data_IF_487975525538
#
_entry.id   IF_487975525538
#
_cell.length_a   1.000
_cell.length_b   1.000
_cell.length_c   1.000
_cell.angle_alpha   90.00
_cell.angle_beta   90.00
_cell.angle_gamma   90.00
#
_symmetry.space_group_name_H-M   'P 1'
#
loop_
_entity.id
_entity.type
_entity.pdbx_description
1 polymer ?
#
# COMPACT_ATOMS: atom_id res chain seq x y z
N UNK A 1 -65.83 31.95 30.24
CA UNK A 1 -66.68 32.98 31.30
C UNK A 1 -65.44 32.96 32.07
N UNK A 2 -64.90 33.86 32.20
CA UNK A 2 -64.81 35.16 32.63
C UNK A 2 -65.13 35.19 34.08
N UNK A 3 -64.66 35.93 35.15
CA UNK A 3 -63.72 37.08 35.19
C UNK A 3 -62.86 36.65 36.84
N UNK A 4 -61.20 37.42 37.08
CA UNK A 4 -61.09 37.71 38.36
C UNK A 4 -61.77 39.38 38.92
N UNK A 5 -60.94 39.80 39.60
CA UNK A 5 -60.14 39.89 40.60
C UNK A 5 -60.25 40.74 42.04
N UNK A 6 -58.59 40.66 42.87
CA UNK A 6 -58.57 41.55 43.74
C UNK A 6 -59.20 40.59 44.89
N UNK A 7 -57.98 41.20 46.25
CA UNK A 7 -56.82 42.47 45.89
C UNK A 7 -55.53 42.28 47.01
N UNK A 8 -54.62 42.53 46.57
CA UNK A 8 -53.49 43.40 47.45
C UNK A 8 -52.81 42.78 49.11
N UNK A 9 -51.85 42.70 49.54
CA UNK A 9 -51.41 43.01 49.96
C UNK A 9 -49.44 43.02 49.65
N UNK A 10 -49.02 44.68 49.42
CA UNK A 10 -47.82 45.20 49.62
C UNK A 10 -46.88 44.74 51.06
N UNK A 11 -45.67 44.35 51.24
CA UNK A 11 -44.65 44.41 51.83
C UNK A 11 -43.16 43.40 51.30
N UNK A 12 -42.07 43.94 51.06
CA UNK A 12 -41.68 44.66 51.54
C UNK A 12 -40.15 44.56 50.47
N UNK A 13 -39.44 45.38 49.51
CA UNK A 13 -38.19 45.39 49.11
C UNK A 13 -37.01 45.69 49.66
N UNK A 14 -36.73 44.38 50.15
CA UNK A 14 -35.28 44.54 50.78
C UNK A 14 -34.41 44.84 49.54
N UNK A 15 -33.38 45.54 49.31
CA UNK A 15 -32.00 45.66 48.86
C UNK A 15 -31.10 45.11 49.28
N UNK A 16 -30.59 43.85 48.90
CA UNK A 16 -29.18 43.08 49.04
C UNK A 16 -29.70 41.82 47.89
N UNK A 17 -29.39 42.40 46.50
CA UNK A 17 -28.76 41.13 45.71
C UNK A 17 -28.09 41.49 44.72
N UNK A 18 -27.78 42.32 44.34
CA UNK A 18 -26.92 42.97 43.44
C UNK A 18 -25.40 42.43 43.14
N UNK A 19 -25.16 41.60 43.38
CA UNK A 19 -23.97 40.88 42.76
C UNK A 19 -23.54 39.58 41.99
N UNK A 20 -24.68 38.57 41.86
CA UNK A 20 -24.30 37.39 40.97
C UNK A 20 -23.82 37.42 39.46
N UNK A 21 -22.36 37.70 39.73
CA UNK A 21 -21.94 37.49 38.22
C UNK A 21 -22.48 36.33 37.61
N UNK A 22 -22.09 36.06 36.31
CA UNK A 22 -22.29 34.70 35.92
C UNK A 22 -21.23 34.18 35.42
N UNK A 23 -21.15 33.30 36.32
CA UNK A 23 -19.82 32.16 36.40
C UNK A 23 -19.52 31.69 35.27
N UNK A 24 -18.95 32.06 34.22
CA UNK A 24 -18.97 31.40 32.89
C UNK A 24 -17.34 31.24 32.38
N UNK A 25 -16.59 30.75 33.35
CA UNK A 25 -15.26 30.11 32.50
C UNK A 25 -14.69 29.41 32.95
N UNK A 26 -15.06 27.75 33.18
CA UNK A 26 -14.32 26.88 33.68
C UNK A 26 -14.77 25.42 32.71
N UNK A 27 -15.90 25.81 31.62
CA UNK A 27 -16.30 23.95 31.22
C UNK A 27 -15.61 24.04 29.64
N UNK A 28 -15.25 25.09 28.99
CA UNK A 28 -15.15 25.00 27.60
C UNK A 28 -13.62 24.26 26.90
N UNK A 29 -12.84 23.81 28.43
CA UNK A 29 -11.60 23.04 27.60
C UNK A 29 -11.56 21.13 27.72
N UNK A 30 -12.51 20.68 28.72
CA UNK A 30 -12.84 19.82 29.15
C UNK A 30 -13.39 18.76 27.98
N UNK A 31 -14.69 20.03 27.58
CA UNK A 31 -15.61 19.13 26.14
C UNK A 31 -14.77 19.02 25.13
N UNK A 32 -13.94 20.11 24.67
CA UNK A 32 -13.14 20.18 23.54
C UNK A 32 -12.22 18.66 23.10
N UNK A 33 -11.65 18.25 24.65
CA UNK A 33 -10.71 17.09 24.53
C UNK A 33 -11.40 15.63 24.26
N UNK A 34 -12.39 15.82 25.51
CA UNK A 34 -13.66 14.86 25.14
C UNK A 34 -14.25 14.43 23.45
N UNK A 35 -14.30 15.26 22.87
CA UNK A 35 -15.28 15.37 21.65
C UNK A 35 -13.80 14.66 20.65
N UNK A 36 -12.35 15.11 20.56
CA UNK A 36 -11.86 14.76 19.94
C UNK A 36 -11.25 13.33 20.39
N UNK A 37 -10.61 13.03 21.64
CA UNK A 37 -10.96 11.33 21.82
C UNK A 37 -11.80 10.46 21.51
N UNK A 38 -13.32 11.22 21.40
CA UNK A 38 -14.54 10.21 21.13
C UNK A 38 -14.32 10.04 19.52
N UNK A 39 -13.81 11.16 18.37
CA UNK A 39 -13.57 10.71 17.19
C UNK A 39 -12.34 10.50 17.19
N UNK A 40 -11.14 10.27 17.70
CA UNK A 40 -10.13 9.26 17.41
C UNK A 40 -10.82 7.58 17.64
N UNK A 41 -11.51 7.33 18.51
CA UNK A 41 -11.86 5.77 18.81
C UNK A 41 -13.07 6.06 17.64
N UNK A 42 -13.76 6.79 17.39
CA UNK A 42 -14.53 6.05 16.24
C UNK A 42 -13.53 6.18 15.47
N UNK A 43 -12.92 6.68 14.62
CA UNK A 43 -11.91 6.78 13.71
C UNK A 43 -11.12 5.16 13.75
N UNK A 44 -10.96 4.85 15.14
CA UNK A 44 -10.40 3.47 14.99
C UNK A 44 -11.55 2.47 14.91
N UNK A 45 -12.07 2.64 14.99
CA UNK A 45 -13.36 1.12 15.70
C UNK A 45 -14.30 1.08 14.49
N UNK A 46 -14.51 2.25 14.22
CA UNK A 46 -15.96 2.15 13.19
C UNK A 46 -16.12 1.14 11.87
N UNK A 47 -14.79 1.72 11.08
CA UNK A 47 -14.22 1.24 9.96
C UNK A 47 -12.90 1.25 9.86
N UNK A 48 -12.77 0.01 8.59
CA UNK A 48 -11.14 0.15 8.33
C UNK A 48 -10.73 0.71 7.33
N UNK A 49 -9.41 1.45 7.31
CA UNK A 49 -8.85 2.76 6.46
C UNK A 49 -8.10 2.15 5.52
N UNK A 50 -7.60 2.84 4.93
CA UNK A 50 -6.58 2.87 4.00
C UNK A 50 -6.87 1.27 3.12
N UNK A 51 -8.07 1.04 3.08
CA UNK A 51 -8.39 -0.25 2.35
C UNK A 51 -7.86 -0.83 0.83
N UNK A 52 -7.79 0.15 0.08
CA UNK A 52 -7.52 -0.03 -1.35
C UNK A 52 -5.86 0.25 -1.40
N UNK A 53 -5.03 1.10 -0.44
CA UNK A 53 -3.66 1.34 -0.63
C UNK A 53 -2.81 -0.04 0.62
N UNK A 54 -3.91 -0.74 1.32
CA UNK A 54 -2.83 -2.12 1.40
C UNK A 54 -3.31 -3.16 0.82
N UNK A 55 -4.13 -2.94 0.08
CA UNK A 55 -4.79 -4.08 -1.58
C UNK A 55 -3.49 -4.06 -2.26
N UNK A 56 -3.04 -3.01 -2.63
CA UNK A 56 -1.85 -2.06 -3.44
C UNK A 56 -0.71 -2.80 -3.11
N UNK A 57 -0.42 -2.93 -1.86
CA UNK A 57 0.83 -2.65 -0.83
C UNK A 57 1.03 -4.40 -1.25
N UNK A 58 -0.04 -5.48 -0.50
CA UNK A 58 -0.02 -6.36 -0.78
C UNK A 58 0.29 -6.89 -1.78
N UNK A 59 0.20 -6.54 -3.23
CA UNK A 59 0.28 -6.98 -4.66
C UNK A 59 1.65 -6.41 -4.78
N UNK A 60 1.99 -5.46 -4.65
CA UNK A 60 3.71 -4.85 -4.34
C UNK A 60 4.33 -5.66 -3.41
N UNK A 61 4.36 -6.00 -2.53
CA UNK A 61 5.07 -7.00 -1.43
C UNK A 61 5.39 -8.68 -1.96
N UNK A 62 3.82 -8.71 -2.00
CA UNK A 62 3.72 -9.92 -3.14
C UNK A 62 4.72 -10.33 -4.21
N UNK A 63 4.42 -9.23 -4.90
CA UNK A 63 5.81 -9.36 -6.38
C UNK A 63 6.97 -8.77 -6.38
N UNK A 64 7.53 -8.40 -4.90
CA UNK A 64 8.72 -8.11 -4.28
C UNK A 64 9.20 -9.58 -3.81
N UNK A 65 8.66 -10.11 -3.21
CA UNK A 65 9.07 -11.42 -2.65
C UNK A 65 9.51 -12.13 -3.88
N UNK A 66 8.49 -12.36 -4.51
CA UNK A 66 8.31 -13.51 -5.82
C UNK A 66 9.57 -13.37 -6.79
N UNK A 67 9.46 -12.15 -7.04
CA UNK A 67 10.70 -11.48 -7.85
C UNK A 67 12.02 -11.65 -6.73
N UNK A 68 12.49 -11.28 -6.00
CA UNK A 68 13.46 -11.70 -5.18
C UNK A 68 13.82 -13.44 -4.84
N UNK A 69 12.88 -14.30 -4.91
CA UNK A 69 13.18 -16.05 -4.77
C UNK A 69 13.36 -16.02 -6.67
N UNK A 70 12.61 -15.53 -7.19
CA UNK A 70 13.02 -15.97 -8.68
C UNK A 70 14.14 -16.22 -9.16
N UNK A 71 14.69 -14.49 -8.78
CA UNK A 71 16.16 -14.25 -9.52
C UNK A 71 17.18 -15.06 -8.55
N UNK A 72 16.85 -15.44 -7.37
CA UNK A 72 18.43 -16.01 -6.28
C UNK A 72 18.13 -17.55 -6.85
N UNK A 73 16.70 -17.90 -7.50
CA UNK A 73 16.46 -19.67 -7.19
C UNK A 73 17.91 -20.52 -7.69
N UNK A 74 18.12 -20.15 -8.40
CA UNK A 74 19.81 -20.71 -9.04
C UNK A 74 20.83 -20.84 -7.76
N UNK A 75 20.89 -19.43 -7.12
CA UNK A 75 22.19 -19.25 -5.92
C UNK A 75 21.71 -19.39 -4.35
N UNK A 76 20.61 -19.93 -4.50
CA UNK A 76 19.40 -19.97 -3.04
C UNK A 76 20.30 -21.05 -2.02
N UNK A 77 20.73 -22.49 -3.08
CA UNK A 77 21.78 -22.69 -1.77
C UNK A 77 23.04 -21.79 -0.93
N UNK A 78 23.55 -21.61 -2.08
CA UNK A 78 25.10 -20.25 -1.24
C UNK A 78 24.73 -19.26 -0.73
N UNK A 79 23.20 -18.94 -0.88
CA UNK A 79 22.73 -17.34 -0.49
C UNK A 79 22.13 -17.71 1.17
N UNK A 80 21.61 -18.71 1.19
CA UNK A 80 21.07 -18.99 2.10
C UNK A 80 20.66 -20.78 3.01
N UNK A 81 21.15 -21.56 1.85
CA UNK A 81 21.12 -23.14 2.27
C UNK A 81 22.36 -23.86 2.67
N UNK A 82 22.55 -24.65 2.26
CA UNK A 82 23.80 -25.59 3.07
C UNK A 82 24.68 -25.45 2.60
N UNK A 83 25.15 -24.59 1.53
CA UNK A 83 26.48 -23.75 0.82
C UNK A 83 26.55 -22.55 2.06
N UNK A 84 25.67 -21.78 2.87
CA UNK A 84 25.53 -20.78 3.29
C UNK A 84 25.73 -20.71 4.73
N UNK A 85 26.55 -22.01 5.49
CA UNK A 85 26.68 -22.52 6.80
C UNK A 85 27.64 -21.72 7.36
N UNK A 86 28.85 -20.85 6.42
CA UNK A 86 29.82 -19.91 6.47
C UNK A 86 29.12 -18.99 7.60
N UNK A 87 27.69 -18.55 7.08
CA UNK A 87 27.45 -17.09 7.95
C UNK A 87 27.03 -17.60 8.98
N UNK A 88 26.96 -19.03 9.30
CA UNK A 88 26.31 -19.10 10.88
C UNK A 88 26.87 -18.63 12.38
N UNK A 89 27.95 -18.52 12.40
CA UNK A 89 28.44 -17.97 13.37
C UNK A 89 27.91 -16.32 13.40
N UNK A 90 28.10 -15.54 12.26
CA UNK A 90 27.52 -13.97 12.82
C UNK A 90 25.87 -13.69 12.63
N UNK A 91 24.88 -15.11 11.84
CA UNK A 91 23.62 -15.49 12.02
C UNK A 91 22.96 -16.12 13.90
N UNK A 92 24.10 -16.70 14.52
CA UNK A 92 23.99 -16.56 15.56
C UNK A 92 24.11 -15.62 16.62
N UNK A 93 25.37 -14.64 16.17
CA UNK A 93 25.23 -13.16 16.95
C UNK A 93 23.98 -12.79 16.75
N UNK A 94 23.55 -12.28 16.02
CA UNK A 94 22.24 -11.55 16.01
C UNK A 94 20.84 -12.17 16.92
N UNK A 95 21.05 -13.67 17.46
CA UNK A 95 20.24 -13.84 18.32
C UNK A 95 18.65 -14.44 18.00
N UNK A 96 18.24 -13.96 16.69
CA UNK A 96 17.12 -14.37 16.44
C UNK A 96 16.57 -16.10 16.86
N UNK A 97 15.39 -15.96 17.28
CA UNK A 97 14.82 -17.02 17.81
C UNK A 97 14.76 -18.27 16.91
N UNK A 98 15.18 -19.54 17.37
CA UNK A 98 16.26 -20.69 16.90
C UNK A 98 14.78 -21.36 15.89
N UNK A 99 13.42 -21.19 16.17
CA UNK A 99 12.37 -21.63 15.34
C UNK A 99 12.70 -20.95 13.94
N UNK A 100 13.23 -19.54 13.88
CA UNK A 100 13.16 -18.86 12.11
C UNK A 100 14.46 -19.69 11.98
N UNK A 101 15.36 -20.27 12.12
CA UNK A 101 16.66 -20.61 11.79
C UNK A 101 16.50 -22.36 11.31
N UNK A 102 15.65 -23.03 12.18
CA UNK A 102 15.38 -24.19 11.63
C UNK A 102 14.55 -24.68 10.51
N UNK A 103 13.81 -23.33 10.03
CA UNK A 103 12.60 -23.40 9.11
C UNK A 103 13.50 -23.50 7.88
N UNK A 104 14.65 -22.96 7.56
CA UNK A 104 15.84 -22.82 6.63
C UNK A 104 17.22 -23.47 7.15
N UNK A 105 17.00 -24.86 6.87
CA UNK A 105 18.14 -25.75 7.57
C UNK A 105 18.53 -25.52 6.49
N UNK A 106 20.72 -25.45 7.22
CA UNK A 106 20.96 -25.67 6.72
C UNK A 106 22.49 -26.78 6.38
N UNK A 107 21.84 -27.94 7.42
CA UNK A 107 22.68 -29.09 7.23
C UNK A 107 21.41 -29.93 6.21
N UNK A 108 20.61 -29.98 5.58
CA UNK A 108 19.83 -31.11 4.94
C UNK A 108 19.18 -29.79 3.52
N UNK A 109 19.89 -29.85 2.29
CA UNK A 109 19.41 -29.17 0.90
C UNK A 109 17.78 -29.46 0.68
N UNK A 110 17.61 -30.69 0.86
CA UNK A 110 16.10 -31.26 0.54
C UNK A 110 14.93 -30.24 1.42
N UNK A 111 15.41 -30.27 2.84
CA UNK A 111 14.09 -29.35 3.60
C UNK A 111 14.30 -27.50 3.41
N UNK A 112 16.16 -27.50 3.07
CA UNK A 112 15.84 -26.34 2.59
C UNK A 112 14.83 -25.62 1.52
N UNK A 113 15.32 -27.13 0.17
CA UNK A 113 14.02 -26.56 -0.71
C UNK A 113 12.47 -26.59 -1.03
N UNK A 114 12.51 -27.48 0.19
CA UNK A 114 10.81 -27.34 0.33
C UNK A 114 10.42 -26.38 1.24
N UNK A 115 11.23 -25.50 2.48
CA UNK A 115 10.83 -24.57 2.95
C UNK A 115 10.66 -23.03 2.23
N UNK A 116 12.10 -22.95 1.23
CA UNK A 116 12.05 -22.17 0.06
C UNK A 116 10.78 -22.08 -0.61
N UNK A 117 10.27 -23.34 -1.41
CA UNK A 117 9.44 -23.97 -2.52
C UNK A 117 7.64 -23.44 -1.71
N UNK A 118 7.98 -23.98 -0.28
CA UNK A 118 6.69 -23.26 0.19
C UNK A 118 6.89 -21.54 0.84
N UNK A 119 7.63 -21.21 1.14
CA UNK A 119 7.25 -19.45 0.68
C UNK A 119 7.10 -19.09 -0.39
N UNK A 120 7.87 -19.68 -1.37
CA UNK A 120 7.62 -19.56 -3.35
C UNK A 120 5.94 -19.40 -2.99
N UNK A 121 5.14 -20.81 -2.79
CA UNK A 121 3.98 -20.82 -2.66
C UNK A 121 2.97 -19.81 -1.72
N UNK A 122 3.52 -19.36 -0.57
CA UNK A 122 2.72 -18.68 -0.12
C UNK A 122 2.77 -17.04 -0.27
N UNK A 123 4.03 -16.75 -0.83
CA UNK A 123 3.96 -15.55 -1.61
C UNK A 123 3.13 -15.21 -2.89
N UNK A 124 2.49 -16.30 -3.92
CA UNK A 124 2.06 -16.06 -4.97
C UNK A 124 0.70 -16.42 -4.45
N UNK A 125 0.37 -17.27 -2.85
CA UNK A 125 -0.67 -16.77 -2.56
C UNK A 125 -1.44 -15.56 -1.65
N UNK A 126 -0.46 -14.59 -1.04
CA UNK A 126 -0.62 -13.56 -0.77
C UNK A 126 -0.72 -13.02 -1.90
N UNK A 127 -0.16 -12.82 -2.92
CA UNK A 127 0.10 -12.19 -4.46
C UNK A 127 -1.56 -11.87 -4.96
N UNK A 128 -2.35 -13.17 -5.15
CA UNK A 128 -3.33 -13.55 -5.58
C UNK A 128 -4.60 -12.77 -4.39
N UNK A 129 -3.99 -13.11 -3.11
CA UNK A 129 -4.86 -12.68 -2.17
C UNK A 129 -6.34 -13.64 -1.55
N UNK A 130 -5.52 -14.88 -1.62
CA UNK A 130 -6.64 -16.16 -0.80
C UNK A 130 -5.81 -16.12 0.30
N UNK A 131 -7.30 -16.35 0.90
CA UNK A 131 -6.92 -16.47 2.91
C UNK A 131 -5.76 -15.76 3.25
N UNK A 132 -6.03 -14.54 2.78
CA UNK A 132 -5.00 -13.89 3.42
C UNK A 132 -4.61 -13.63 5.20
N UNK A 133 -5.61 -13.50 5.88
CA UNK A 133 -5.96 -13.87 7.33
C UNK A 133 -4.55 -15.11 8.07
N UNK A 134 -4.46 -16.19 7.20
CA UNK A 134 -3.66 -17.17 7.27
C UNK A 134 -2.28 -17.20 6.65
N UNK A 135 -2.59 -16.68 5.54
CA UNK A 135 -1.32 -16.79 4.47
C UNK A 135 -0.32 -15.46 4.87
N UNK A 136 -1.04 -14.24 6.08
CA UNK A 136 -0.22 -12.93 6.47
C UNK A 136 1.03 -13.97 7.13
N UNK A 137 0.57 -14.36 8.30
CA UNK A 137 1.05 -14.78 9.20
C UNK A 137 2.19 -16.01 8.97
N UNK A 138 1.90 -16.63 7.93
CA UNK A 138 2.96 -17.53 7.30
C UNK A 138 3.79 -17.06 6.45
N UNK A 139 3.39 -16.24 5.94
CA UNK A 139 4.59 -15.78 5.29
C UNK A 139 5.64 -14.64 5.65
N UNK A 140 5.13 -14.25 7.07
CA UNK A 140 5.94 -13.39 7.48
C UNK A 140 6.77 -13.88 8.63
N UNK A 141 6.46 -15.33 8.86
CA UNK A 141 7.51 -15.94 9.50
C UNK A 141 8.19 -16.45 8.45
N UNK A 142 7.81 -17.63 7.28
CA UNK A 142 8.74 -17.79 6.37
C UNK A 142 9.64 -16.70 5.70
N UNK A 143 9.09 -15.17 5.41
CA UNK A 143 10.02 -14.43 5.09
C UNK A 143 10.83 -14.04 6.13
N UNK A 144 10.79 -13.93 7.38
CA UNK A 144 11.65 -13.42 8.47
C UNK A 144 12.61 -14.18 8.86
N UNK A 145 12.27 -15.49 8.70
CA UNK A 145 13.10 -17.00 8.83
C UNK A 145 14.23 -16.52 7.68
N UNK A 146 14.10 -16.74 6.15
CA UNK A 146 14.93 -16.36 5.27
C UNK A 146 15.49 -15.44 5.01
N UNK A 147 15.18 -14.57 5.60
CA UNK A 147 15.88 -12.78 5.40
C UNK A 147 16.65 -12.94 7.11
N UNK A 148 16.60 -13.65 7.77
CA UNK A 148 17.57 -13.62 8.96
C UNK A 148 18.49 -15.27 8.67
N UNK A 149 18.29 -15.97 8.21
CA UNK A 149 18.97 -17.09 7.82
C UNK A 149 20.62 -16.56 7.13
N UNK A 150 20.52 -15.42 6.21
CA UNK A 150 22.05 -14.71 6.06
C UNK A 150 22.10 -13.28 6.57
N UNK A 151 23.27 -12.88 7.19
CA UNK A 151 23.18 -11.31 7.44
C UNK A 151 24.21 -10.83 6.43
N UNK A 152 24.33 -11.19 5.59
CA UNK A 152 25.16 -10.33 4.51
C UNK A 152 24.40 -9.83 3.19
N UNK A 153 23.45 -10.30 2.92
CA UNK A 153 22.13 -10.12 1.52
C UNK A 153 21.29 -9.05 1.84
N UNK A 154 20.88 -8.68 3.24
CA UNK A 154 20.33 -8.27 3.40
C UNK A 154 19.98 -6.24 3.68
N UNK A 155 19.39 -5.68 2.95
CA UNK A 155 19.42 -3.69 3.23
C UNK A 155 18.04 -3.25 3.84
N UNK A 156 17.65 -2.12 3.68
CA UNK A 156 17.14 -1.32 4.60
C UNK A 156 15.39 -2.00 4.23
N UNK A 157 15.08 -2.28 2.68
CA UNK A 157 14.22 -2.60 2.27
C UNK A 157 13.32 -4.06 3.01
N UNK A 158 14.54 -4.74 3.36
CA UNK A 158 13.69 -6.05 3.89
C UNK A 158 13.75 -5.83 5.01
N UNK A 159 14.37 -4.96 6.21
CA UNK A 159 13.80 -4.88 7.21
C UNK A 159 12.94 -4.00 7.39
N UNK A 160 12.42 -3.23 6.54
CA UNK A 160 10.77 -2.44 6.25
C UNK A 160 10.53 -3.16 6.07
N UNK A 161 10.56 -4.53 5.37
CA UNK A 161 9.43 -5.45 5.22
C UNK A 161 9.00 -6.26 6.60
N UNK A 162 10.21 -6.91 7.05
CA UNK A 162 9.63 -7.48 8.12
C UNK A 162 8.83 -6.73 9.02
N UNK A 163 9.34 -5.63 9.46
CA UNK A 163 8.44 -4.98 10.77
C UNK A 163 7.24 -4.52 10.00
N UNK A 164 6.74 -4.07 8.83
CA UNK A 164 5.63 -3.70 8.84
C UNK A 164 4.68 -5.06 7.98
N UNK A 165 5.53 -6.51 7.80
CA UNK A 165 4.88 -7.41 7.87
C UNK A 165 4.56 -8.23 9.04
N UNK A 166 4.78 -7.92 9.83
CA UNK A 166 4.41 -8.24 11.31
C UNK A 166 3.09 -7.36 11.63
N UNK A 167 3.03 -5.85 11.24
CA UNK A 167 1.70 -5.36 11.54
C UNK A 167 0.81 -5.51 10.60
N UNK A 168 0.77 -6.07 9.53
CA UNK A 168 -0.18 -6.13 8.85
C UNK A 168 -0.41 -7.56 8.68
N UNK A 169 -0.05 -8.47 9.96
CA UNK A 169 -0.55 -9.64 10.45
C UNK A 169 -1.97 -9.44 10.82
N UNK A 170 -2.15 -8.26 11.72
CA UNK A 170 -3.29 -7.93 12.18
C UNK A 170 -4.00 -6.69 10.93
N UNK A 171 -3.66 -6.87 9.58
CA UNK A 171 -4.52 -6.33 8.63
C UNK A 171 -5.66 -7.07 8.07
N UNK A 172 -6.08 -5.82 7.16
CA UNK A 172 -6.96 -6.58 6.43
C UNK A 172 -6.52 -6.12 4.67
N UNK A 173 -5.56 -7.29 4.49
CA UNK A 173 -4.91 -6.50 3.02
C UNK A 173 -5.38 -7.38 2.17
N UNK A 174 -7.06 -7.81 1.53
CA UNK A 174 -8.03 -8.88 0.96
C UNK A 174 -9.16 -7.92 0.48
N UNK A 175 -8.94 -7.28 1.36
CA UNK A 175 -10.73 -5.60 1.04
C UNK A 175 -10.97 -5.64 -0.78
N UNK A 176 -9.70 -5.53 -1.36
CA UNK A 176 -9.69 -4.94 -3.02
C UNK A 176 -8.49 -6.19 -3.50
N UNK A 177 -9.18 -5.85 -5.00
CA UNK A 177 -8.17 -6.64 -6.00
C UNK A 177 -7.30 -8.20 -5.52
N UNK A 178 -8.52 -8.97 -5.06
CA UNK A 178 -8.32 -10.38 -4.35
C UNK A 178 -8.93 -11.19 -4.51
N UNK A 179 -9.18 -12.48 -4.42
CA UNK A 179 -9.67 -13.50 -4.64
C UNK A 179 -10.42 -13.78 -3.37
N UNK A 180 -10.49 -13.36 -2.26
CA UNK A 180 -10.62 -13.27 -1.33
C UNK A 180 -12.20 -12.45 -1.63
N UNK A 181 -12.00 -10.97 -1.72
CA UNK A 181 -13.02 -10.08 -2.12
C UNK A 181 -13.37 -10.52 -3.24
N UNK A 182 -13.63 -11.28 -4.20
CA UNK A 182 -13.97 -11.45 -5.20
C UNK A 182 -15.13 -12.65 -4.74
N UNK A 183 -15.00 -13.57 -4.14
CA UNK A 183 -15.06 -15.18 -3.39
C UNK A 183 -16.08 -14.16 -2.28
N UNK A 184 -15.66 -13.26 -1.47
CA UNK A 184 -17.30 -12.40 -0.96
C UNK A 184 -17.90 -11.57 -1.45
N UNK A 185 -17.71 -11.39 -3.01
CA UNK A 185 -19.04 -10.61 -3.56
C UNK A 185 -19.73 -11.73 -4.33
N UNK A 186 -19.66 -12.93 -4.50
CA UNK A 186 -20.13 -14.20 -4.86
C UNK A 186 -21.02 -14.34 -4.10
N UNK A 187 -20.36 -14.72 -2.82
CA UNK A 187 -21.34 -15.43 -1.67
C UNK A 187 -22.96 -14.36 -1.12
N UNK A 188 -22.40 -13.31 -1.71
CA UNK A 188 -23.71 -12.32 -1.56
C UNK A 188 -24.00 -11.53 -0.05
N UNK A 189 -24.80 -10.74 0.54
CA UNK A 189 -24.64 -10.85 1.67
C UNK A 189 -25.46 -11.33 2.84
N UNK A 190 -26.57 -12.53 2.51
CA UNK A 190 -27.24 -13.18 2.96
C UNK A 190 -26.77 -14.62 3.76
N UNK A 191 -25.07 -14.98 3.30
CA UNK A 191 -24.98 -16.31 3.89
C UNK A 191 -23.55 -15.65 5.06
N UNK A 192 -24.12 -16.26 6.32
CA UNK A 192 -23.84 -16.72 7.45
C UNK A 192 -22.68 -17.34 7.39
N UNK A 193 -21.46 -16.68 8.58
CA UNK A 193 -20.52 -17.45 8.13
C UNK A 193 -20.59 -19.44 9.08
N UNK A 194 -20.36 -19.93 7.78
CA UNK A 194 -20.40 -21.24 8.29
C UNK A 194 -20.20 -22.05 9.35
N UNK A 195 -18.47 -21.32 9.83
CA UNK A 195 -18.08 -21.74 10.96
C UNK A 195 -18.53 -20.74 12.08
N UNK A 196 -19.74 -20.70 12.68
CA UNK A 196 -19.74 -20.05 14.18
C UNK A 196 -19.66 -20.78 15.19
N UNK A 197 -17.99 -20.67 15.38
CA UNK A 197 -17.23 -21.15 16.38
C UNK A 197 -16.03 -20.73 17.05
N UNK A 198 -15.70 -20.83 18.57
CA UNK A 198 -15.25 -20.33 19.54
C UNK A 198 -14.78 -18.61 19.78
N UNK A 199 -14.32 -18.06 18.99
CA UNK A 199 -14.12 -16.84 19.19
C UNK A 199 -14.58 -15.64 18.21
N UNK A 200 -15.81 -15.63 18.09
CA UNK A 200 -16.37 -14.57 17.35
C UNK A 200 -16.33 -12.97 18.26
N UNK A 201 -14.95 -12.49 18.00
CA UNK A 201 -14.92 -10.85 18.33
C UNK A 201 -15.36 -9.83 17.84
N UNK A 202 -15.67 -9.19 18.37
CA UNK A 202 -16.59 -7.78 18.11
C UNK A 202 -15.73 -7.76 16.71
N UNK A 203 -17.17 -6.32 15.97
CA UNK A 203 -16.32 -6.05 14.81
C UNK A 203 -15.06 -4.95 15.03
N UNK A 204 -15.89 -4.10 16.11
CA UNK A 204 -14.58 -2.63 16.66
C UNK A 204 -13.51 -3.54 16.78
N UNK A 205 -13.02 -4.68 17.62
CA UNK A 205 -11.86 -5.05 17.30
C UNK A 205 -10.86 -5.61 16.79
N UNK A 206 -11.62 -6.06 15.79
CA UNK A 206 -11.38 -6.18 14.06
C UNK A 206 -11.07 -5.27 13.73
N UNK A 207 -11.73 -4.04 13.33
CA UNK A 207 -10.95 -2.57 13.15
C UNK A 207 -10.46 -1.72 13.48
N UNK A 208 -9.81 -2.03 15.08
CA UNK A 208 -9.45 -1.66 15.77
C UNK A 208 -7.72 -1.86 15.44
N UNK A 209 -7.54 -3.29 15.77
CA UNK A 209 -5.97 -4.17 14.99
C UNK A 209 -5.65 -3.75 13.97
N UNK A 210 -6.43 -3.82 12.79
CA UNK A 210 -6.25 -3.15 11.74
C UNK A 210 -6.19 -2.21 11.48
N UNK A 211 -6.83 -1.07 11.76
CA UNK A 211 -6.25 0.45 12.07
C UNK A 211 -5.08 0.59 13.04
N UNK A 212 -4.67 0.13 14.22
CA UNK A 212 -3.84 0.24 14.71
C UNK A 212 -2.30 -0.86 13.94
N UNK A 213 -2.36 -1.29 12.56
CA UNK A 213 -1.81 -1.92 11.76
C UNK A 213 -1.09 -0.97 10.86
N UNK A 214 -2.46 0.11 10.55
CA UNK A 214 -2.08 1.20 9.43
C UNK A 214 -0.90 2.16 9.84
N UNK A 215 -1.71 2.80 11.51
CA UNK A 215 -0.69 3.55 12.06
C UNK A 215 0.41 3.56 12.67
N UNK A 216 0.91 2.13 12.96
CA UNK A 216 2.32 1.47 13.27
C UNK A 216 3.20 1.75 11.58
N UNK A 217 2.35 1.25 10.84
CA UNK A 217 3.27 1.16 8.85
C UNK A 217 3.42 2.92 8.87
N UNK A 218 2.31 3.56 9.12
CA UNK A 218 2.99 4.99 8.61
C UNK A 218 3.51 5.44 9.53
N UNK A 219 3.49 5.37 11.05
CA UNK A 219 4.16 5.90 12.11
C UNK A 219 5.98 5.21 11.76
N UNK A 220 5.91 4.30 11.62
CA UNK A 220 7.39 3.75 10.70
C UNK A 220 7.85 4.56 9.88
N UNK A 221 7.21 4.88 8.97
CA UNK A 221 7.56 5.61 7.67
C UNK A 221 8.03 6.89 7.86
N UNK A 222 7.01 7.52 8.91
CA UNK A 222 7.59 8.85 9.70
C UNK A 222 8.60 9.02 10.18
N UNK A 223 8.67 7.74 10.89
CA UNK A 223 10.23 7.75 11.19
C UNK A 223 11.35 7.44 10.53
N UNK A 224 11.32 6.73 9.83
CA UNK A 224 12.24 6.91 8.24
C UNK A 224 12.91 8.00 7.68
N UNK A 225 11.93 8.78 7.71
CA UNK A 225 12.05 9.72 6.60
C UNK A 225 12.81 11.05 7.72
N UNK A 226 11.72 11.49 8.82
CA UNK A 226 12.12 12.40 9.49
C UNK A 226 14.12 11.98 10.01
N UNK A 227 13.94 10.24 10.20
CA UNK A 227 15.69 10.16 11.04
C UNK A 227 16.77 10.26 9.74
N UNK A 228 16.00 9.70 8.49
CA UNK A 228 16.98 10.30 7.11
C UNK A 228 17.14 11.69 7.38
N UNK A 229 16.30 12.13 7.25
CA UNK A 229 16.34 13.83 6.81
C UNK A 229 17.47 14.36 7.90
N UNK A 230 17.18 13.75 8.86
CA UNK A 230 18.39 14.54 10.37
C UNK A 230 19.75 14.11 10.09
N UNK A 231 19.69 12.44 9.96
CA UNK A 231 20.94 11.94 9.57
C UNK A 231 21.68 12.23 8.39
N UNK A 232 21.12 12.63 7.22
CA UNK A 232 21.70 13.68 6.18
C UNK A 232 21.98 15.20 6.68
N UNK A 233 21.14 15.38 7.42
CA UNK A 233 22.15 17.25 7.48
C UNK A 233 23.19 17.15 8.63
N UNK A 234 23.56 15.91 9.58
CA UNK A 234 24.45 15.44 9.86
C UNK A 234 25.86 15.32 9.29
N UNK A 235 26.01 14.87 7.84
CA UNK A 235 26.94 14.21 6.73
C UNK A 235 27.03 16.08 6.24
N UNK A 236 28.51 15.96 5.83
CA UNK A 236 29.36 17.10 4.97
C UNK A 236 28.38 17.22 3.98
N UNK A 237 29.03 16.37 3.01
CA UNK A 237 28.38 16.34 1.49
C UNK A 237 26.68 16.28 1.09
N UNK A 238 25.87 16.14 2.22
CA UNK A 238 24.42 16.72 2.09
C UNK A 238 24.49 17.95 2.58
N UNK A 239 25.47 19.03 3.35
CA UNK A 239 25.33 20.01 3.77
C UNK A 239 25.78 21.26 2.75
N UNK A 240 26.87 20.15 1.48
CA UNK A 240 27.83 20.83 0.77
C UNK A 240 27.12 20.62 -0.60
N UNK A 241 25.64 20.13 -0.47
CA UNK A 241 24.79 20.04 -1.73
C UNK A 241 25.80 18.73 -2.47
N UNK A 242 26.17 17.67 -2.48
CA UNK A 242 27.28 16.85 -3.20
C UNK A 242 26.70 15.43 -3.08
N UNK A 243 25.71 15.58 -1.91
CA UNK A 243 25.76 14.15 -1.59
C UNK A 243 24.97 13.09 -2.98
N UNK A 244 24.23 13.49 -3.55
CA UNK A 244 23.54 12.94 -4.47
C UNK A 244 24.80 12.34 -5.76
N UNK A 245 25.80 13.49 -6.02
CA UNK A 245 26.83 13.21 -6.71
C UNK A 245 27.54 12.12 -6.35
N UNK A 246 28.11 11.81 -5.13
CA UNK A 246 28.52 10.21 -4.60
C UNK A 246 27.50 9.32 -4.38
N UNK A 247 26.26 9.22 -4.56
CA UNK A 247 25.58 8.28 -4.63
C UNK A 247 25.31 7.80 -5.84
N UNK A 248 25.36 8.45 -7.16
CA UNK A 248 25.56 8.08 -8.30
C UNK A 248 26.54 7.72 -8.97
N UNK A 249 27.50 8.13 -8.33
CA UNK A 249 29.13 7.72 -8.90
C UNK A 249 29.64 6.60 -8.47
N UNK A 250 29.58 6.14 -7.16
CA UNK A 250 29.88 4.83 -6.75
C UNK A 250 29.76 3.55 -7.03
N UNK A 251 30.77 2.97 -7.91
CA UNK A 251 30.64 1.74 -9.11
C UNK A 251 29.70 1.05 -8.61
N UNK A 252 29.57 0.20 -7.12
CA UNK A 252 28.94 -0.75 -6.63
C UNK A 252 27.29 -0.26 -6.59
N UNK A 253 26.96 0.97 -7.18
CA UNK A 253 25.73 1.48 -7.21
C UNK A 253 25.22 2.30 -8.30
N UNK A 254 26.08 1.43 -9.73
CA UNK A 254 25.73 2.30 -10.81
C UNK A 254 25.49 1.27 -12.11
N UNK A 255 24.54 0.87 -11.93
CA UNK A 255 23.65 -0.44 -12.73
C UNK A 255 23.69 0.12 -14.47
N UNK A 256 23.38 1.14 -14.26
CA UNK A 256 23.35 2.30 -16.01
C UNK A 256 24.30 3.64 -15.87
N UNK A 257 25.64 2.90 -16.12
CA UNK A 257 27.17 3.56 -16.15
C UNK A 257 26.54 5.34 -17.04
N UNK A 258 26.16 5.08 -18.23
CA UNK A 258 25.86 6.22 -18.97
C UNK A 258 24.81 7.03 -18.75
N UNK A 259 24.08 6.62 -17.85
CA UNK A 259 22.83 7.60 -17.40
C UNK A 259 22.94 8.47 -15.71
N UNK A 260 24.11 7.28 -14.82
CA UNK A 260 24.79 8.16 -14.11
C UNK A 260 25.59 8.83 -14.64
N UNK A 261 26.52 9.00 -15.94
CA UNK A 261 27.83 10.04 -16.34
C UNK A 261 26.77 11.05 -16.55
N UNK A 262 25.44 11.12 -17.41
CA UNK A 262 24.71 11.88 -17.72
C UNK A 262 24.29 12.76 -16.86
N UNK A 263 23.87 12.51 -15.10
CA UNK A 263 23.11 12.69 -14.19
C UNK A 263 24.33 13.84 -13.51
N UNK A 264 25.48 13.44 -13.06
CA UNK A 264 26.47 14.12 -12.41
C UNK A 264 27.13 15.23 -13.15
N UNK A 265 26.79 15.26 -14.62
CA UNK A 265 27.39 16.48 -14.92
C UNK A 265 26.39 17.55 -14.95
N UNK A 266 25.39 17.15 -14.88
CA UNK A 266 24.14 18.21 -14.22
C UNK A 266 24.21 18.40 -12.99
N UNK A 267 24.91 19.67 -12.65
CA UNK A 267 25.15 20.01 -11.70
C UNK A 267 24.40 20.70 -11.00
N UNK A 268 23.25 21.34 -11.59
CA UNK A 268 22.35 21.92 -10.34
C UNK A 268 21.24 20.98 -10.48
N UNK A 269 20.80 20.18 -11.26
CA UNK A 269 19.91 19.18 -10.60
C UNK A 269 20.72 18.14 -9.71
N UNK A 270 22.16 18.01 -9.10
CA UNK A 270 22.05 17.28 -8.33
C UNK A 270 22.14 17.96 -6.85
N UNK A 271 22.45 19.30 -6.84
CA UNK A 271 22.43 20.34 -6.03
C UNK A 271 20.90 19.92 -5.40
N UNK A 272 19.50 20.70 -6.60
CA UNK A 272 18.64 20.15 -6.32
C UNK A 272 18.41 19.04 -5.53
N UNK A 273 18.34 17.97 -5.98
CA UNK A 273 17.98 16.65 -5.77
C UNK A 273 18.62 15.76 -3.98
N UNK A 274 19.74 16.99 -4.07
CA UNK A 274 20.64 16.65 -2.58
C UNK A 274 19.60 17.24 -1.56
N UNK A 275 19.35 18.54 -1.68
CA UNK A 275 18.30 19.40 -0.69
C UNK A 275 16.87 19.08 -0.69
N UNK A 276 16.28 18.63 -1.55
CA UNK A 276 14.98 18.59 -1.79
C UNK A 276 14.48 16.99 -1.00
N UNK A 277 15.74 15.95 -1.44
CA UNK A 277 15.69 14.91 -0.66
C UNK A 277 15.50 14.99 0.93
N UNK A 278 16.42 15.61 1.31
CA UNK A 278 16.51 16.24 2.37
C UNK A 278 15.03 16.97 3.57
N UNK A 279 14.84 18.52 2.85
CA UNK A 279 13.89 18.76 2.67
C UNK A 279 12.48 18.41 2.78
N UNK A 280 11.99 17.40 1.88
CA UNK A 280 10.67 16.83 1.59
C UNK A 280 10.65 15.89 2.60
N UNK A 281 11.80 14.48 3.53
CA UNK A 281 11.90 14.26 3.88
C UNK A 281 11.64 14.49 5.85
N UNK A 282 12.47 15.60 5.59
CA UNK A 282 12.60 15.86 7.42
C UNK A 282 11.02 16.76 7.11
N UNK A 283 10.33 17.44 6.03
CA UNK A 283 8.96 17.68 6.62
C UNK A 283 8.17 17.29 6.42
N UNK A 284 8.23 16.20 6.14
CA UNK A 284 7.34 15.13 5.42
C UNK A 284 5.50 14.66 6.15
N UNK A 285 5.83 14.71 7.83
CA UNK A 285 4.90 14.74 8.68
C UNK A 285 4.04 15.77 8.23
N UNK A 286 4.28 17.10 8.55
CA UNK A 286 4.08 18.85 8.28
C UNK A 286 3.34 18.42 7.07
N UNK A 287 3.91 18.24 5.60
CA UNK A 287 3.33 17.67 4.34
C UNK A 287 2.08 17.03 4.75
N UNK A 288 2.07 16.08 4.90
CA UNK A 288 0.41 15.71 5.61
C UNK A 288 -0.62 16.34 5.56
N UNK A 289 -0.22 17.14 6.48
CA UNK A 289 -1.58 17.87 7.17
C UNK A 289 -2.49 18.31 6.31
N UNK A 290 -1.71 18.96 5.40
CA UNK A 290 -2.54 19.97 4.02
C UNK A 290 -2.93 19.19 2.87
N UNK A 291 -3.46 19.11 2.30
CA UNK A 291 -4.30 18.29 1.09
C UNK A 291 -3.12 18.48 -0.14
N UNK A 292 -3.22 20.15 -0.62
CA UNK A 292 -1.94 20.34 -1.75
C UNK A 292 -0.52 19.90 -1.44
N UNK A 293 0.28 20.06 -0.52
CA UNK A 293 1.40 19.73 0.49
C UNK A 293 1.62 18.34 0.22
N UNK A 294 0.61 17.64 0.63
CA UNK A 294 0.63 16.08 0.77
C UNK A 294 0.54 15.20 -0.52
N UNK A 295 0.07 15.75 -1.82
CA UNK A 295 0.34 15.55 -2.54
C UNK A 295 1.39 15.66 -3.23
N UNK A 296 1.86 17.13 -3.10
CA UNK A 296 3.44 17.60 -3.78
C UNK A 296 4.38 16.40 -3.04
N UNK A 297 4.13 16.35 -1.79
CA UNK A 297 5.36 15.23 -1.81
C UNK A 297 4.83 14.23 -1.40
N UNK A 298 3.47 13.26 -1.96
CA UNK A 298 4.15 12.03 -1.93
C UNK A 298 4.19 11.80 -3.84
N UNK A 299 4.10 13.01 -4.52
CA UNK A 299 4.72 12.79 -6.04
C UNK A 299 6.39 12.88 -5.75
N UNK A 300 6.78 13.81 -4.72
CA UNK A 300 8.45 13.82 -4.91
C UNK A 300 9.00 12.52 -4.26
N UNK A 301 8.46 11.88 -3.41
CA UNK A 301 8.94 10.95 -2.64
C UNK A 301 8.33 9.48 -3.44
N UNK A 302 7.51 9.32 -4.23
CA UNK A 302 7.83 8.51 -5.19
C UNK A 302 8.50 8.59 -6.17
N UNK A 303 8.88 9.59 -6.49
CA UNK A 303 9.74 10.13 -7.99
C UNK A 303 10.95 9.89 -7.44
N UNK A 304 11.47 10.12 -6.29
CA UNK A 304 13.01 9.77 -5.31
C UNK A 304 12.90 8.41 -5.56
N UNK A 305 11.84 7.80 -4.79
CA UNK A 305 12.10 5.94 -4.71
C UNK A 305 12.41 5.55 -5.81
N UNK A 306 11.56 5.69 -7.08
CA UNK A 306 11.54 5.71 -8.77
C UNK A 306 13.47 6.01 -9.27
N UNK A 307 13.77 6.84 -8.62
CA UNK A 307 14.92 7.16 -9.01
C UNK A 307 15.94 6.20 -8.24
N UNK A 308 15.98 6.63 -6.82
CA UNK A 308 16.78 5.63 -5.84
C UNK A 308 16.74 4.14 -6.90
N UNK A 309 15.43 3.22 -7.17
CA UNK A 309 15.68 1.89 -8.29
C UNK A 309 16.44 2.05 -9.53
N UNK A 310 15.72 3.25 -10.01
CA UNK A 310 16.51 2.99 -11.39
C UNK A 310 18.43 3.68 -11.78
N UNK A 311 18.72 4.50 -10.65
CA UNK A 311 20.24 4.99 -10.64
C UNK A 311 20.83 3.85 -9.67
N UNK A 312 20.30 3.61 -8.68
CA UNK A 312 21.37 2.42 -7.39
C UNK A 312 21.02 1.50 -7.81
N UNK A 313 20.22 0.99 -8.19
CA UNK A 313 20.06 -0.72 -8.81
C UNK A 313 18.91 -0.75 -7.33
N UNK A 314 18.14 -0.59 -6.50
CA UNK A 314 17.70 -0.71 -5.04
C UNK A 314 16.67 -1.13 -5.16
N UNK A 315 15.71 -2.06 -6.65
CA UNK A 315 14.73 -1.90 -6.61
C UNK A 315 13.96 -2.48 -5.54
N UNK A 316 13.94 -3.59 -4.48
CA UNK A 316 13.32 -4.25 -3.47
C UNK A 316 13.31 -3.25 -2.48
N UNK A 317 13.94 -2.20 -2.40
CA UNK A 317 13.81 -1.18 -1.56
C UNK A 317 12.88 0.29 -1.42
N UNK A 318 13.07 0.52 -2.91
CA UNK A 318 12.34 1.50 -3.81
C UNK A 318 10.82 0.80 -3.62
N UNK A 319 10.64 -0.61 -4.04
CA UNK A 319 9.52 -0.95 -4.21
C UNK A 319 8.92 -1.11 -2.81
N UNK A 320 9.36 -1.53 -1.45
CA UNK A 320 9.21 -1.35 -0.34
C UNK A 320 8.43 -0.02 -0.15
N UNK A 321 9.79 0.73 -0.21
CA UNK A 321 9.31 2.57 -0.04
C UNK A 321 7.65 2.49 -0.35
N UNK A 322 7.79 2.69 -1.64
CA UNK A 322 6.73 3.07 -2.62
C UNK A 322 5.27 2.01 -1.82
N UNK A 323 5.45 1.16 -1.50
CA UNK A 323 4.56 0.23 -1.54
C UNK A 323 3.86 0.57 -0.05
N UNK A 324 4.54 1.16 0.93
CA UNK A 324 4.15 1.69 2.15
C UNK A 324 3.57 3.05 2.12
N UNK A 325 4.06 4.38 0.84
CA UNK A 325 3.87 5.29 0.80
C UNK A 325 2.66 5.71 0.35
N UNK A 326 2.02 4.37 -0.30
CA UNK A 326 0.25 4.50 -0.84
C UNK A 326 -0.30 4.06 0.49
N UNK A 327 -0.03 4.27 1.47
CA UNK A 327 -1.24 4.22 2.88
C UNK A 327 -1.15 5.71 3.29
N UNK A 328 -0.40 6.80 2.77
CA UNK A 328 -1.03 8.10 2.71
C UNK A 328 -1.67 8.42 1.71
N UNK A 329 -2.01 7.75 0.53
CA UNK A 329 -2.74 7.77 -0.40
C UNK A 329 -4.61 7.54 0.07
N UNK A 330 -5.65 8.85 0.10
CA UNK A 330 -6.64 8.50 0.29
C UNK A 330 -7.67 7.53 -0.56
N UNK A 331 -8.37 6.95 0.42
CA UNK A 331 -9.45 5.95 -0.74
C UNK A 331 -10.22 6.62 -1.79
N UNK A 332 -10.61 8.34 -1.16
CA UNK A 332 -11.04 8.67 -2.04
C UNK A 332 -10.22 8.95 -3.19
N UNK A 333 -9.22 9.51 -3.27
CA UNK A 333 -8.36 9.26 -4.58
C UNK A 333 -8.02 7.89 -5.75
N UNK A 334 -7.99 6.79 -4.90
CA UNK A 334 -7.69 5.51 -5.17
C UNK A 334 -9.40 5.08 -6.17
N UNK A 335 -10.32 5.83 -5.50
CA UNK A 335 -11.79 5.59 -6.47
C UNK A 335 -11.84 6.30 -7.57
N UNK A 336 -11.34 7.72 -7.36
CA UNK A 336 -11.52 8.54 -8.39
C UNK A 336 -10.54 8.14 -9.60
N UNK A 337 -9.26 7.70 -9.19
CA UNK A 337 -8.86 7.00 -10.35
C UNK A 337 -8.73 5.70 -11.04
N UNK A 338 -9.48 4.62 -10.01
CA UNK A 338 -10.36 3.85 -10.41
C UNK A 338 -11.96 4.18 -11.98
N UNK A 339 -12.45 4.94 -11.49
CA UNK A 339 -13.46 5.55 -12.27
C UNK A 339 -12.77 6.49 -13.55
N UNK A 340 -11.80 7.08 -13.27
CA UNK A 340 -10.78 7.59 -14.50
C UNK A 340 -10.28 6.69 -15.40
N UNK A 341 -9.26 5.70 -14.69
CA UNK A 341 -8.83 4.78 -16.01
C UNK A 341 -10.32 3.41 -16.47
N UNK A 342 -11.56 3.65 -15.79
CA UNK A 342 -12.28 2.74 -16.21
C UNK A 342 -13.16 3.64 -18.04
N UNK A 343 -13.52 5.00 -17.35
CA UNK A 343 -13.38 5.98 -18.53
C UNK A 343 -12.96 5.84 -19.62
N UNK A 344 -11.43 6.19 -19.37
CA UNK A 344 -10.27 6.15 -20.37
C UNK A 344 -10.61 4.78 -20.92
N UNK A 345 -10.91 3.51 -20.76
CA UNK A 345 -10.75 2.36 -21.36
C UNK A 345 -12.09 1.96 -22.11
N UNK A 346 -13.03 3.06 -21.61
CA UNK A 346 -14.34 2.79 -22.35
C UNK A 346 -14.30 3.30 -23.58
N UNK A 347 -13.72 4.45 -23.53
CA UNK A 347 -13.41 5.36 -24.75
C UNK A 347 -12.78 4.93 -25.64
N UNK A 348 -11.50 4.09 -24.86
CA UNK A 348 -10.61 3.37 -26.25
C UNK A 348 -11.57 2.14 -26.48
N UNK A 349 -11.94 1.43 -25.75
CA UNK A 349 -12.74 0.35 -26.58
C UNK A 349 -14.03 0.86 -27.56
N UNK A 350 -14.63 2.08 -27.14
CA UNK A 350 -15.34 2.80 -28.69
C UNK A 350 -14.40 3.36 -29.68
N UNK A 351 -13.33 3.47 -29.65
CA UNK A 351 -12.38 3.71 -30.75
C UNK A 351 -12.00 2.69 -31.30
N UNK A 352 -11.67 1.86 -30.81
CA UNK A 352 -11.60 0.29 -31.68
C UNK A 352 -12.17 -0.22 -32.18
N UNK A 353 -13.37 -0.45 -31.62
CA UNK A 353 -14.89 -0.69 -32.18
C UNK A 353 -14.98 -0.22 -33.84
N UNK A 354 -15.08 1.33 -33.36
CA UNK A 354 -15.43 2.36 -34.34
C UNK A 354 -14.45 2.14 -35.93
N UNK A 355 -13.02 2.09 -35.85
CA UNK A 355 -12.31 1.30 -36.27
C UNK A 355 -12.01 0.19 -36.95
N UNK A 356 -12.82 -0.98 -36.24
CA UNK A 356 -13.06 -1.95 -36.38
C UNK A 356 -14.47 -2.54 -37.33
N UNK A 357 -15.50 -1.23 -37.70
CA UNK A 357 -16.77 -1.27 -38.04
C UNK A 357 -16.28 -1.43 -39.76
N UNK A 358 -15.70 0.04 -40.27
CA UNK A 358 -15.53 -0.13 -41.67
C UNK A 358 -14.79 -0.95 -42.02
N UNK A 359 -13.99 -2.24 -41.31
CA UNK A 359 -12.74 -3.35 -41.90
C UNK A 359 -13.94 -4.50 -42.02
N UNK A 360 -14.81 -5.31 -41.29
CA UNK A 360 -15.75 -5.88 -41.41
C UNK A 360 -16.70 -5.51 -42.71
N UNK A 361 -17.41 -4.45 -43.11
CA UNK A 361 -18.05 -3.76 -43.92
C UNK A 361 -17.72 -3.99 -45.09
N UNK A 362 -16.10 -4.55 -45.40
CA UNK A 362 -15.38 -4.58 -46.31
C UNK A 362 -15.04 -5.94 -47.16
N UNK A 363 -15.31 -6.99 -46.13
CA UNK A 363 -15.02 -8.52 -46.40
C UNK A 363 -16.86 -9.27 -46.50
N UNK A 364 -17.30 -8.43 -46.80
CA UNK A 364 -18.89 -8.43 -46.76
C UNK A 364 -19.06 -8.73 -48.52
N UNK A 365 -19.12 -10.38 -48.94
CA UNK A 365 -19.40 -10.31 -50.41
C UNK A 365 -20.79 -9.63 -50.69
N UNK A 366 -20.61 -8.63 -51.98
CA UNK A 366 -21.40 -7.91 -52.39
C UNK A 366 -22.64 -9.24 -53.12
N UNK A 367 -23.90 -8.39 -52.82
CA UNK A 367 -24.94 -8.96 -53.38
C UNK A 367 -24.85 -9.61 -54.26
N UNK A 368 -25.19 -10.69 -54.78
CA UNK A 368 -25.40 -11.12 -56.39
C UNK A 368 -26.26 -10.22 -56.81
N UNK A 369 -26.02 -9.52 -58.31
CA UNK A 369 -27.08 -9.39 -59.27
C UNK A 369 -28.45 -10.13 -59.07
N UNK A 370 -29.77 -9.82 -58.93
CA UNK A 370 -30.69 -10.42 -59.37
C UNK A 370 -30.76 -10.39 -61.18
N UNK A 371 -30.77 -12.16 -61.47
CA UNK A 371 -30.89 -12.70 -62.85
C UNK A 371 -32.15 -12.08 -63.35
N UNK A 372 -32.11 -11.66 -64.49
CA UNK A 372 -33.58 -11.38 -65.25
C UNK A 372 -34.12 -12.95 -65.77
N UNK A 373 -35.43 -13.37 -65.61
CA UNK A 373 -36.45 -13.98 -66.05
C UNK A 373 -36.38 -14.29 -67.45
N UNK A 374 -35.25 -15.37 -67.80
CA UNK A 374 -35.63 -14.61 -69.69
C UNK A 374 -37.59 -15.39 -70.23
N UNK A 375 -37.81 -15.06 -70.66
CA UNK A 375 -39.37 -15.25 -71.00
C UNK A 375 -39.53 -16.51 -71.79
N UNK A 376 -39.99 -17.60 -71.56
CA UNK A 376 -40.14 -18.82 -72.19
C UNK A 376 -41.83 -18.91 -72.69
N UNK A 377 -42.18 -18.96 -74.25
CA UNK A 377 -43.17 -18.83 -74.84
C UNK A 377 -43.53 -19.95 -74.53
N UNK A 378 -44.85 -20.14 -74.23
CA UNK A 378 -45.81 -21.60 -74.23
C UNK A 378 -46.44 -22.26 -75.04
N UNK A 379 -45.91 -23.12 -75.84
CA UNK A 379 -46.75 -23.82 -76.78
C UNK A 379 -46.30 -25.15 -76.48
N UNK A 380 -47.32 -26.22 -76.65
CA UNK A 380 -49.17 -26.30 -76.08
C UNK A 380 -48.85 -27.67 -76.63
N UNK A 381 -50.59 -28.53 -76.04
CA UNK A 381 -50.68 -29.36 -76.08
C UNK A 381 -50.09 -30.71 -76.27
N UNK A 382 -50.67 -31.56 -75.07
CA UNK A 382 -50.99 -33.29 -74.81
C UNK A 382 -50.62 -34.45 -75.92
N UNK A 383 -50.15 -35.15 -75.12
CA UNK A 383 -50.83 -36.19 -74.33
C UNK A 383 -50.20 -37.13 -72.99
#
# INVERSE_FOLDING_TARGET
>A
MTTTPSRTKKRTISATDASRKPQATASVSAFSVSNRFDALVRWITDAKRATYSLSALRIVYGTIILAFLSTNLRDRHYLWGVASAWVEPEAKRRGWAEILRVLFSKDNAFLFDVAYGALFVLALVFLVGWQTRFVTPLLTLFWVGLSTNSAVLTNGGDTIMRISLLFLVFANLSQHWSVDAWLRRKRGPTRKPVLKGWFTFPSWVGNAAHNAAVMLCAYQILLVYVNSGIYKLMGEEWRDGTAFYYSVVLDVFRPFPALSDLTWQWEFGVYVATFLSIWVQLLFPLFLLWRPTRIVALVFILGMHLGIGLFLGLWPFSLAMIALDLLFVRDSSWCQAIIWLRGVSATLREIVQQRRAPALAQDEPAPAEPTQPEVRETAGARS
#
